data_IF_950379050161
#
_entry.id   IF_950379050161
#
_cell.length_a   1.000
_cell.length_b   1.000
_cell.length_c   1.000
_cell.angle_alpha   90.00
_cell.angle_beta   90.00
_cell.angle_gamma   90.00
#
_symmetry.space_group_name_H-M   'P 1'
#
loop_
_entity.id
_entity.type
_entity.pdbx_description
1 polymer ?
#
# COMPACT_ATOMS: atom_id res chain seq x y z
N UNK A 1 39.67 -19.98 -1.17
CA UNK A 1 38.83 -18.68 -1.95
C UNK A 1 38.08 -18.87 -2.66
N UNK A 2 36.97 -18.76 -1.22
CA UNK A 2 35.56 -19.32 -1.68
C UNK A 2 34.72 -18.15 -2.35
N UNK A 3 34.57 -18.35 -3.44
CA UNK A 3 33.08 -17.31 -4.15
C UNK A 3 32.14 -17.59 -3.30
N UNK A 4 31.43 -16.35 -2.99
CA UNK A 4 29.83 -16.72 -2.29
C UNK A 4 29.38 -16.67 -3.30
N UNK A 5 28.82 -17.53 -3.39
CA UNK A 5 27.86 -17.91 -4.57
C UNK A 5 26.75 -17.00 -3.73
N UNK A 6 26.34 -15.88 -5.24
CA UNK A 6 25.18 -15.06 -5.21
C UNK A 6 24.28 -16.02 -5.46
N UNK A 7 23.21 -16.70 -4.57
CA UNK A 7 22.15 -16.77 -4.45
C UNK A 7 20.79 -15.67 -4.57
N UNK A 8 20.81 -15.18 -5.60
CA UNK A 8 19.47 -14.30 -5.92
C UNK A 8 18.51 -14.62 -4.50
N UNK A 9 17.82 -13.83 -3.96
CA UNK A 9 16.55 -14.09 -3.40
C UNK A 9 15.66 -14.67 -3.68
N UNK A 10 14.65 -15.76 -3.66
CA UNK A 10 14.00 -16.71 -3.94
C UNK A 10 12.58 -16.20 -3.20
N UNK A 11 11.37 -15.42 -3.88
CA UNK A 11 10.57 -14.97 -3.23
C UNK A 11 10.00 -16.43 -3.48
N UNK A 12 8.95 -17.36 -2.51
CA UNK A 12 8.12 -18.35 -2.90
C UNK A 12 6.72 -17.62 -1.61
N UNK A 13 5.58 -18.47 -2.44
CA UNK A 13 4.45 -18.08 -2.00
C UNK A 13 4.48 -18.43 -0.13
N UNK A 14 4.11 -17.54 0.57
CA UNK A 14 4.13 -17.68 2.23
C UNK A 14 2.73 -17.94 2.46
N UNK A 15 1.89 -17.40 2.97
CA UNK A 15 0.34 -17.21 3.25
C UNK A 15 -0.41 -16.25 2.83
N UNK A 16 -1.73 -16.32 2.54
CA UNK A 16 -2.34 -15.81 2.19
C UNK A 16 -3.97 -15.79 3.49
N UNK A 17 -4.65 -14.35 3.05
CA UNK A 17 -5.57 -14.26 4.00
C UNK A 17 -6.58 -13.15 3.93
N UNK A 18 -8.00 -13.47 3.94
CA UNK A 18 -8.63 -11.79 3.87
C UNK A 18 -8.27 -10.90 4.75
N UNK A 19 -8.32 -9.81 4.37
CA UNK A 19 -8.38 -8.42 5.17
C UNK A 19 -9.07 -7.90 5.80
N UNK A 20 -10.16 -7.95 4.52
CA UNK A 20 -11.34 -6.77 4.72
C UNK A 20 -12.27 -7.06 4.09
N UNK A 21 -13.91 -6.92 4.17
CA UNK A 21 -14.95 -7.41 3.47
C UNK A 21 -15.97 -6.33 3.29
N UNK A 22 -16.33 -6.17 2.17
CA UNK A 22 -17.38 -5.14 1.90
C UNK A 22 -18.22 -4.98 2.69
N UNK A 23 -18.53 -3.61 3.30
CA UNK A 23 -19.36 -2.78 4.19
C UNK A 23 -19.97 -1.92 3.86
N UNK A 24 -20.83 -1.65 4.22
CA UNK A 24 -22.09 -0.79 4.16
C UNK A 24 -22.13 0.22 5.01
N UNK A 25 -22.03 1.53 4.81
CA UNK A 25 -22.59 2.80 5.83
C UNK A 25 -24.00 2.94 5.70
N UNK A 26 -24.68 2.38 6.47
CA UNK A 26 -26.37 2.58 6.18
C UNK A 26 -26.92 4.29 6.22
N UNK A 27 -26.29 4.88 7.21
CA UNK A 27 -25.89 6.32 7.77
C UNK A 27 -25.84 7.13 6.68
N UNK A 28 -24.72 7.19 6.10
CA UNK A 28 -24.50 7.45 4.76
C UNK A 28 -24.76 7.54 3.23
N UNK A 29 -25.38 6.11 3.89
CA UNK A 29 -25.61 5.36 2.31
C UNK A 29 -24.09 4.82 1.26
N UNK A 30 -23.21 4.40 1.94
CA UNK A 30 -22.02 4.68 1.00
C UNK A 30 -21.41 2.94 1.48
N UNK A 31 -21.29 2.35 0.36
CA UNK A 31 -20.53 1.17 0.55
C UNK A 31 -19.19 1.56 0.63
N UNK A 32 -18.29 -0.05 1.20
CA UNK A 32 -17.23 0.38 1.58
C UNK A 32 -16.25 -0.76 1.00
N UNK A 33 -15.40 -0.34 0.15
CA UNK A 33 -15.20 -1.48 -0.94
C UNK A 33 -13.82 -2.19 0.04
N UNK A 34 -14.03 -3.41 0.27
CA UNK A 34 -12.68 -4.04 0.56
C UNK A 34 -11.36 -4.36 -0.04
N UNK A 35 -10.96 -3.24 -0.95
CA UNK A 35 -9.93 -2.90 -1.62
C UNK A 35 -8.70 -2.77 -0.72
N UNK A 36 -7.47 -2.93 -0.62
CA UNK A 36 -6.71 -2.81 0.20
C UNK A 36 -5.89 -1.57 -0.50
N UNK A 37 -6.05 -0.50 0.14
CA UNK A 37 -5.47 1.10 -0.46
C UNK A 37 -3.51 0.74 0.22
N UNK A 38 -3.59 0.20 1.41
CA UNK A 38 -2.09 0.36 1.79
C UNK A 38 -2.02 -0.77 2.95
N UNK A 39 -0.45 -1.72 2.65
CA UNK A 39 0.03 -2.19 4.07
C UNK A 39 0.97 -1.72 4.03
N UNK A 40 1.68 -1.70 5.23
CA UNK A 40 2.38 -0.78 6.15
C UNK A 40 3.65 -2.89 7.19
N UNK A 41 4.37 -2.48 6.70
CA UNK A 41 5.09 -3.66 8.29
C UNK A 41 5.26 -2.48 8.96
N UNK A 42 4.53 -3.46 10.26
CA UNK A 42 5.02 -2.62 11.72
C UNK A 42 6.30 -3.99 11.98
N UNK A 43 7.42 -3.20 13.12
CA UNK A 43 8.35 -4.18 13.55
C UNK A 43 8.26 -5.61 14.48
N UNK A 44 8.77 -6.50 13.87
CA UNK A 44 8.82 -7.74 14.24
C UNK A 44 9.16 -8.21 15.61
N UNK A 45 8.21 -8.57 16.26
CA UNK A 45 8.64 -8.96 17.81
C UNK A 45 8.02 -10.54 17.94
N UNK A 46 9.03 -11.43 18.89
CA UNK A 46 8.53 -12.45 19.29
C UNK A 46 8.19 -13.83 18.49
N UNK A 47 9.34 -13.73 16.90
CA UNK A 47 9.02 -14.65 15.85
C UNK A 47 7.72 -14.39 15.53
N UNK A 48 6.93 -12.97 15.62
CA UNK A 48 5.64 -13.13 14.88
C UNK A 48 5.76 -11.80 13.61
N UNK A 49 5.35 -11.90 12.39
CA UNK A 49 5.31 -10.45 11.56
C UNK A 49 4.12 -9.83 12.42
N UNK A 50 4.23 -8.14 11.94
CA UNK A 50 3.07 -7.32 11.56
C UNK A 50 2.75 -7.08 10.91
N UNK A 51 1.82 -6.18 10.42
CA UNK A 51 1.36 -5.39 9.64
C UNK A 51 0.40 -4.80 9.50
N UNK A 52 0.17 -3.31 9.38
CA UNK A 52 -1.10 -2.62 9.02
C UNK A 52 -1.68 -2.58 7.79
N UNK A 53 -3.02 -2.87 7.05
CA UNK A 53 -3.72 -2.71 6.16
C UNK A 53 -4.72 -1.74 6.38
N UNK A 54 -5.20 -1.05 5.44
CA UNK A 54 -6.26 -0.13 5.34
C UNK A 54 -7.08 -0.06 3.93
N UNK A 55 -8.58 -0.33 4.34
CA UNK A 55 -8.95 0.54 2.97
C UNK A 55 -9.50 1.81 3.07
N UNK A 56 -10.32 1.88 2.46
CA UNK A 56 -10.99 3.93 2.50
C UNK A 56 -11.50 4.17 3.73
N UNK A 57 -11.45 3.34 4.81
CA UNK A 57 -12.25 3.66 6.06
C UNK A 57 -12.00 3.06 7.12
N UNK A 58 -11.04 2.19 7.24
CA UNK A 58 -10.77 1.01 8.04
C UNK A 58 -9.07 0.49 8.20
N UNK A 59 -8.79 0.75 9.26
CA UNK A 59 -7.34 -0.06 8.83
C UNK A 59 -7.45 -1.20 9.86
N UNK A 60 -6.62 -2.12 9.83
CA UNK A 60 -7.02 -3.45 10.79
C UNK A 60 -5.19 -3.55 10.95
N UNK A 61 -4.83 -4.12 12.34
CA UNK A 61 -3.66 -4.82 12.49
C UNK A 61 -3.55 -5.92 12.69
N UNK A 62 -2.61 -6.36 11.97
CA UNK A 62 -2.83 -8.44 11.91
C UNK A 62 -0.95 -8.27 12.55
N UNK A 63 -1.32 -9.90 13.04
CA UNK A 63 -0.11 -10.58 14.14
C UNK A 63 -0.27 -12.12 12.95
N UNK A 64 1.19 -11.84 11.94
CA UNK A 64 1.07 -13.38 11.74
C UNK A 64 2.38 -14.24 12.38
N UNK A 65 1.81 -15.49 12.36
CA UNK A 65 2.82 -16.29 13.42
C UNK A 65 3.11 -17.60 12.84
N UNK A 66 4.22 -18.24 12.77
CA UNK A 66 4.28 -20.01 12.93
C UNK A 66 3.27 -20.46 14.10
N UNK A 67 2.08 -21.43 14.06
CA UNK A 67 1.69 -21.84 15.18
C UNK A 67 2.19 -23.82 14.88
N UNK A 68 2.77 -24.28 15.72
CA UNK A 68 2.77 -25.86 15.55
C UNK A 68 1.39 -25.99 15.88
N UNK A 69 1.13 -27.10 14.75
CA UNK A 69 -0.20 -27.79 15.50
C UNK A 69 -0.04 -28.84 17.25
N UNK A 70 -1.30 -28.46 17.46
CA UNK A 70 -0.99 -28.97 19.18
C UNK A 70 -2.46 -30.18 18.99
N UNK A 71 -1.75 -31.26 19.01
CA UNK A 71 -2.43 -32.70 19.41
C UNK A 71 -2.82 -32.75 20.41
N UNK A 72 -3.98 -33.55 21.02
CA UNK A 72 -4.23 -33.61 22.51
C UNK A 72 -3.66 -34.92 22.55
N UNK A 73 -2.98 -35.75 23.13
CA UNK A 73 -2.78 -37.19 23.55
C UNK A 73 -3.48 -38.01 24.59
N UNK A 74 -3.68 -36.91 25.84
CA UNK A 74 -4.55 -37.72 26.91
C UNK A 74 -5.73 -37.45 27.10
N UNK A 75 -6.98 -38.03 26.89
CA UNK A 75 -8.16 -37.19 27.32
C UNK A 75 -8.65 -38.73 27.76
N UNK A 76 -9.63 -38.46 29.26
CA UNK A 76 -10.63 -38.86 29.96
C UNK A 76 -11.52 -39.72 28.96
N UNK A 77 -11.80 -38.94 27.65
CA UNK A 77 -12.92 -39.82 26.81
C UNK A 77 -12.19 -40.14 25.26
N UNK A 78 -12.51 -41.09 25.19
CA UNK A 78 -11.68 -41.80 23.76
C UNK A 78 -12.48 -40.80 22.62
N UNK A 79 -11.79 -40.10 21.32
CA UNK A 79 -12.22 -39.66 20.20
C UNK A 79 -12.95 -40.66 19.88
N UNK A 80 -14.18 -39.67 19.31
CA UNK A 80 -15.79 -40.45 18.61
C UNK A 80 -14.62 -41.33 17.59
N UNK A 81 -15.10 -42.69 17.14
CA UNK A 81 -14.52 -43.76 16.43
C UNK A 81 -15.44 -42.98 15.17
N UNK A 82 -14.24 -42.60 13.95
CA UNK A 82 -14.80 -42.58 12.71
C UNK A 82 -15.04 -43.77 11.73
N UNK A 83 -15.99 -44.28 12.18
CA UNK A 83 -16.15 -45.32 11.46
C UNK A 83 -16.59 -45.11 9.84
N UNK A 84 -15.71 -45.61 9.22
CA UNK A 84 -15.17 -45.33 7.97
C UNK A 84 -16.39 -45.89 6.97
N UNK A 85 -16.95 -45.42 5.92
CA UNK A 85 -17.73 -45.97 4.85
C UNK A 85 -19.30 -46.97 4.85
N UNK A 86 -20.69 -46.26 4.30
CA UNK A 86 -21.62 -47.17 3.64
C UNK A 86 -22.45 -46.45 3.18
N UNK A 87 -22.40 -45.82 1.83
CA UNK A 87 -23.59 -45.20 1.52
C UNK A 87 -24.87 -46.33 1.44
N UNK A 88 -25.95 -45.52 1.63
CA UNK A 88 -27.28 -45.37 1.07
C UNK A 88 -28.10 -44.87 1.90
N UNK A 89 -29.41 -44.41 0.70
CA UNK A 89 -30.52 -43.32 1.49
C UNK A 89 -31.42 -43.34 2.07
N UNK A 90 -31.84 -42.89 2.85
CA UNK A 90 -33.12 -41.96 3.11
C UNK A 90 -33.19 -41.58 4.35
N UNK A 91 -34.42 -39.79 3.89
CA UNK A 91 -34.74 -39.06 5.04
C UNK A 91 -34.85 -39.44 6.36
N UNK A 92 -34.92 -38.19 7.28
CA UNK A 92 -35.53 -37.81 8.28
C UNK A 92 -35.03 -38.06 9.44
N UNK A 93 -34.35 -37.60 10.68
CA UNK A 93 -35.28 -37.19 11.57
C UNK A 93 -34.17 -36.14 12.46
N UNK A 94 -34.34 -35.25 13.05
CA UNK A 94 -34.31 -34.19 14.37
C UNK A 94 -32.59 -34.40 14.52
N UNK A 95 -32.38 -32.55 14.61
CA UNK A 95 -31.83 -32.41 15.14
C UNK A 95 -32.55 -31.54 16.89
N UNK A 96 -31.84 -32.28 17.47
CA UNK A 96 -32.44 -31.50 18.70
C UNK A 96 -30.71 -31.56 19.81
N UNK A 97 -30.70 -30.79 19.89
CA UNK A 97 -29.41 -30.04 21.01
C UNK A 97 -30.27 -30.47 22.35
N UNK A 98 -29.47 -31.31 23.29
CA UNK A 98 -29.94 -31.86 24.35
C UNK A 98 -29.29 -30.71 25.34
N UNK A 99 -30.17 -29.77 25.72
CA UNK A 99 -30.25 -28.17 26.30
C UNK A 99 -29.58 -28.38 27.53
N UNK A 100 -27.90 -28.32 27.25
CA UNK A 100 -27.15 -28.54 28.63
C UNK A 100 -27.40 -26.97 29.86
N UNK A 101 -28.01 -27.29 30.82
CA UNK A 101 -28.28 -25.56 31.62
C UNK A 101 -27.74 -25.32 31.78
N UNK A 102 -26.92 -24.46 32.29
CA UNK A 102 -25.83 -23.16 33.07
C UNK A 102 -25.30 -23.94 34.35
N UNK A 103 -25.78 -24.92 34.56
CA UNK A 103 -25.21 -25.38 35.84
C UNK A 103 -25.58 -26.80 36.29
N UNK A 104 -25.67 -27.49 34.77
CA UNK A 104 -25.30 -28.91 35.03
C UNK A 104 -25.95 -29.80 35.68
N UNK A 105 -27.28 -29.28 35.93
CA UNK A 105 -27.96 -30.25 36.52
C UNK A 105 -29.35 -30.81 35.78
N UNK A 106 -29.20 -32.24 35.48
CA UNK A 106 -30.42 -32.68 34.79
C UNK A 106 -31.00 -33.51 35.95
N UNK A 107 -32.62 -33.55 35.39
CA UNK A 107 -33.24 -34.16 36.36
C UNK A 107 -33.72 -35.37 36.56
N UNK A 108 -32.49 -36.56 36.01
CA UNK A 108 -32.81 -37.99 36.19
C UNK A 108 -31.11 -37.99 37.58
N UNK A 109 -31.33 -38.32 38.74
CA UNK A 109 -30.78 -38.73 39.31
C UNK A 109 -30.37 -40.11 39.43
N UNK A 110 -30.33 -40.63 38.45
CA UNK A 110 -29.52 -42.23 38.31
C UNK A 110 -27.75 -42.38 38.27
N UNK A 111 -27.00 -41.48 38.73
CA UNK A 111 -25.67 -41.64 38.72
C UNK A 111 -25.20 -42.63 39.32
N UNK A 112 -25.16 -43.95 38.66
CA UNK A 112 -24.40 -45.08 39.18
C UNK A 112 -23.08 -45.31 39.14
N UNK A 113 -22.16 -45.38 39.87
CA UNK A 113 -20.97 -45.11 40.10
C UNK A 113 -20.47 -46.62 39.79
N UNK A 114 -20.12 -46.74 38.64
CA UNK A 114 -19.28 -47.31 38.22
C UNK A 114 -18.44 -48.62 39.96
N UNK A 115 -18.74 -49.98 39.48
CA UNK A 115 -18.17 -51.05 40.38
C UNK A 115 -16.39 -50.75 40.32
N UNK A 116 -15.78 -50.17 40.68
CA UNK A 116 -14.34 -49.67 40.20
C UNK A 116 -14.08 -48.60 41.21
N UNK A 117 -14.64 -47.45 41.10
CA UNK A 117 -14.49 -46.20 41.51
C UNK A 117 -14.25 -45.02 40.29
N UNK A 118 -14.36 -43.80 40.34
CA UNK A 118 -13.91 -42.93 39.45
C UNK A 118 -13.00 -43.25 38.94
N UNK A 119 -12.88 -43.21 37.19
CA UNK A 119 -11.18 -43.51 36.86
C UNK A 119 -10.86 -41.90 36.95
N UNK A 120 -9.02 -42.43 37.44
CA UNK A 120 -8.08 -40.82 37.94
C UNK A 120 -8.36 -40.01 36.53
N UNK A 121 -8.70 -39.44 37.13
CA UNK A 121 -8.58 -38.04 35.71
C UNK A 121 -7.62 -37.22 35.23
N UNK A 122 -7.36 -37.53 34.13
CA UNK A 122 -6.28 -36.86 33.26
C UNK A 122 -5.90 -35.64 33.00
N UNK A 123 -5.27 -35.39 32.81
CA UNK A 123 -4.78 -33.46 32.43
C UNK A 123 -4.59 -33.30 30.76
N UNK A 124 -5.31 -32.78 30.30
CA UNK A 124 -4.88 -32.69 28.96
C UNK A 124 -3.45 -32.54 28.31
N UNK A 125 -2.22 -33.58 27.97
CA UNK A 125 -1.38 -33.44 27.31
C UNK A 125 -0.98 -32.63 26.04
N UNK A 126 -0.68 -31.77 25.79
CA UNK A 126 -0.90 -31.39 24.23
C UNK A 126 1.08 -31.83 24.15
N UNK A 127 0.53 -32.38 22.83
CA UNK A 127 1.86 -33.50 21.91
C UNK A 127 2.26 -31.90 20.59
N UNK A 128 2.95 -31.15 21.04
CA UNK A 128 3.20 -30.50 19.51
C UNK A 128 3.56 -31.60 18.19
N UNK A 129 2.87 -31.42 17.24
CA UNK A 129 3.21 -31.99 16.19
C UNK A 129 4.65 -31.33 15.24
N UNK A 130 4.95 -31.76 14.49
CA UNK A 130 6.42 -30.94 13.72
C UNK A 130 5.45 -30.44 12.45
N UNK A 131 4.35 -30.28 12.17
CA UNK A 131 3.86 -29.71 11.25
C UNK A 131 3.38 -28.21 11.58
N UNK A 132 3.59 -27.20 10.78
CA UNK A 132 3.74 -25.77 11.50
C UNK A 132 2.46 -24.93 10.64
N UNK A 133 1.51 -24.16 10.94
CA UNK A 133 0.90 -23.41 10.10
C UNK A 133 0.87 -21.80 10.36
N UNK A 134 1.15 -21.36 9.63
CA UNK A 134 0.98 -19.60 9.29
C UNK A 134 -0.37 -19.29 9.77
N UNK A 135 -0.82 -18.45 10.59
CA UNK A 135 -1.78 -18.32 10.84
C UNK A 135 -2.07 -16.60 11.43
N UNK A 136 -2.16 -15.51 10.62
CA UNK A 136 -2.99 -14.54 10.43
C UNK A 136 -3.80 -14.12 11.53
N UNK A 137 -3.80 -12.77 12.74
CA UNK A 137 -4.77 -12.96 13.32
C UNK A 137 -4.76 -11.44 12.92
N UNK A 138 -6.29 -10.83 12.92
CA UNK A 138 -6.67 -9.47 13.30
C UNK A 138 -6.45 -9.05 14.79
N UNK A 139 -5.58 -8.45 15.13
CA UNK A 139 -5.30 -8.24 16.66
C UNK A 139 -6.16 -6.50 17.15
N UNK A 140 -6.45 -5.73 16.16
CA UNK A 140 -7.23 -4.34 16.37
C UNK A 140 -7.88 -3.49 14.84
N UNK A 141 -8.82 -3.68 15.31
CA UNK A 141 -9.10 -2.76 13.83
C UNK A 141 -9.29 -1.33 14.60
N UNK A 142 -9.00 -0.40 13.64
CA UNK A 142 -9.17 1.27 14.02
C UNK A 142 -10.08 1.81 12.69
N UNK A 143 -11.25 2.69 13.52
CA UNK A 143 -12.61 2.80 12.37
C UNK A 143 -13.12 3.78 12.39
N UNK A 144 -14.16 4.86 11.70
CA UNK A 144 -14.92 5.99 12.66
C UNK A 144 -14.20 7.07 12.57
N UNK A 145 -12.47 7.31 12.34
CA UNK A 145 -12.38 8.12 12.54
C UNK A 145 -11.65 9.06 11.57
N UNK A 146 -12.33 8.77 10.16
CA UNK A 146 -11.79 9.38 9.18
C UNK A 146 -13.23 9.03 8.67
N UNK A 147 -13.78 10.79 7.75
CA UNK A 147 -14.71 10.78 6.66
C UNK A 147 -14.56 11.40 5.55
N UNK A 148 -13.63 10.69 5.02
CA UNK A 148 -12.87 10.51 3.60
C UNK A 148 -12.40 9.48 3.15
N UNK A 149 -11.56 8.93 1.82
CA UNK A 149 -10.90 7.88 1.68
C UNK A 149 -9.37 8.10 2.59
N UNK A 150 -9.27 6.70 2.97
CA UNK A 150 -7.82 6.92 3.79
C UNK A 150 -6.97 6.66 2.28
N UNK A 151 -6.23 7.62 1.70
CA UNK A 151 -4.95 7.47 1.37
C UNK A 151 -3.67 7.09 1.74
N UNK A 152 -3.34 7.36 3.20
CA UNK A 152 -1.59 6.88 3.61
C UNK A 152 -1.40 6.50 4.79
N UNK A 153 -1.27 5.48 5.45
CA UNK A 153 -0.66 4.96 6.05
C UNK A 153 0.99 4.90 7.00
N UNK A 154 1.50 5.01 8.00
CA UNK A 154 2.71 5.05 8.49
C UNK A 154 2.74 4.85 9.57
N UNK A 155 3.92 3.74 9.73
CA UNK A 155 4.34 4.04 11.41
C UNK A 155 5.14 4.78 11.93
N UNK A 156 5.30 5.38 12.82
CA UNK A 156 6.18 5.98 13.54
C UNK A 156 7.52 5.35 13.85
N UNK A 157 8.75 5.74 14.20
CA UNK A 157 9.99 4.95 14.54
C UNK A 157 9.77 5.02 15.86
N UNK A 158 9.10 5.35 16.95
CA UNK A 158 9.00 4.94 18.41
C UNK A 158 7.91 3.48 18.52
N UNK A 159 7.88 3.13 17.12
CA UNK A 159 7.19 1.46 17.48
C UNK A 159 5.65 1.08 18.29
N UNK A 160 5.17 2.59 18.66
CA UNK A 160 4.18 2.76 19.50
C UNK A 160 3.15 3.28 19.00
N UNK A 161 3.48 4.16 17.93
CA UNK A 161 2.39 5.28 17.27
C UNK A 161 2.32 5.10 15.55
N UNK A 162 1.38 5.27 14.84
CA UNK A 162 1.33 5.49 13.47
C UNK A 162 0.06 6.46 12.87
N UNK A 163 0.46 7.01 12.07
CA UNK A 163 -0.45 8.23 11.54
C UNK A 163 -0.97 7.23 10.39
N UNK A 164 -3.01 7.98 10.22
CA UNK A 164 -3.42 7.66 8.61
C UNK A 164 -4.43 9.06 8.31
N UNK A 165 -4.04 9.37 6.84
CA UNK A 165 -4.21 10.35 6.28
C UNK A 165 -5.28 9.74 5.72
N UNK A 166 -6.47 11.21 5.29
CA UNK A 166 -7.83 11.06 4.28
C UNK A 166 -6.95 12.01 3.40
N UNK A 167 -8.24 12.48 2.54
CA UNK A 167 -7.97 13.81 1.64
C UNK A 167 -8.11 15.49 2.34
N UNK A 168 -8.66 15.50 4.02
CA UNK A 168 -8.08 16.94 4.90
C UNK A 168 -7.55 16.70 6.36
N UNK A 169 -7.51 15.12 6.46
CA UNK A 169 -6.99 14.97 7.91
C UNK A 169 -5.78 14.08 8.21
N UNK A 170 -4.94 14.12 9.32
CA UNK A 170 -4.16 13.19 9.93
C UNK A 170 -4.52 12.84 11.36
N UNK A 171 -4.69 11.84 11.02
CA UNK A 171 -4.70 11.03 12.92
C UNK A 171 -3.62 10.64 13.34
N UNK A 172 -3.21 10.42 14.37
CA UNK A 172 -1.92 10.22 15.18
C UNK A 172 -3.05 8.85 15.88
N UNK A 173 -2.49 7.71 15.86
CA UNK A 173 -3.04 6.67 16.36
C UNK A 173 -1.88 5.88 17.54
N UNK A 174 -2.36 5.25 18.20
CA UNK A 174 -1.72 4.39 19.12
C UNK A 174 -1.96 2.49 18.91
N UNK A 175 -1.00 1.68 18.71
CA UNK A 175 -1.19 0.79 17.91
C UNK A 175 -2.03 0.13 19.32
N UNK A 176 -1.62 0.31 20.70
CA UNK A 176 -2.40 -0.68 21.88
C UNK A 176 -4.11 0.15 21.96
N UNK A 177 -4.08 1.32 21.21
CA UNK A 177 -5.89 1.75 21.44
C UNK A 177 -6.49 2.23 20.12
N UNK A 178 -7.21 1.27 19.90
CA UNK A 178 -7.69 1.14 18.87
C UNK A 178 -9.77 2.44 18.61
N UNK A 179 -9.76 2.55 19.74
CA UNK A 179 -11.34 3.24 20.01
C UNK A 179 -10.98 4.81 20.18
N UNK A 180 -10.00 5.11 19.70
CA UNK A 180 -9.23 6.70 20.27
C UNK A 180 -8.37 7.07 18.98
N UNK A 181 -8.60 8.42 18.32
CA UNK A 181 -7.23 8.48 17.57
C UNK A 181 -7.12 10.42 18.03
N UNK A 182 -6.13 10.86 17.95
CA UNK A 182 -5.71 12.29 18.03
C UNK A 182 -5.83 12.96 16.30
N UNK A 183 -6.35 13.81 16.49
CA UNK A 183 -6.59 14.68 14.91
C UNK A 183 -5.32 15.71 14.94
N UNK A 184 -4.13 15.47 14.10
CA UNK A 184 -2.92 16.07 14.69
C UNK A 184 -3.13 16.96 13.35
N UNK A 185 -3.73 17.13 12.09
CA UNK A 185 -3.85 17.83 11.31
C UNK A 185 -5.27 17.89 10.42
N UNK A 186 -6.01 19.02 10.45
CA UNK A 186 -7.23 18.99 10.19
C UNK A 186 -7.34 20.25 8.90
N UNK A 187 -7.37 20.53 7.38
CA UNK A 187 -6.95 21.22 6.42
C UNK A 187 -8.38 21.10 6.18
N UNK A 188 -9.66 20.69 6.55
CA UNK A 188 -11.05 20.84 5.98
C UNK A 188 -11.42 22.98 6.38
N UNK A 189 -12.09 22.99 5.33
CA UNK A 189 -12.26 24.74 5.54
C UNK A 189 -13.30 24.84 5.84
N UNK A 190 -13.59 26.13 6.58
CA UNK A 190 -14.62 26.25 7.14
C UNK A 190 -16.11 26.39 6.83
N UNK A 191 -15.84 26.85 5.12
CA UNK A 191 -17.24 26.01 4.51
C UNK A 191 -16.28 25.28 3.19
N UNK A 192 -17.20 23.68 2.88
CA UNK A 192 -16.30 23.36 1.92
C UNK A 192 -16.65 23.10 0.35
N UNK A 193 -17.06 24.63 0.37
CA UNK A 193 -17.19 25.73 -1.31
C UNK A 193 -15.40 25.89 -1.30
N UNK A 194 -14.44 26.59 -0.40
CA UNK A 194 -13.83 27.08 -0.08
C UNK A 194 -12.65 26.25 -0.14
N UNK A 195 -13.01 24.50 -0.58
CA UNK A 195 -12.03 24.00 -0.77
C UNK A 195 -11.13 24.14 -2.15
N UNK A 196 -9.76 24.19 -2.02
CA UNK A 196 -8.47 24.09 -2.76
C UNK A 196 -7.79 23.20 -2.80
N UNK A 197 -7.16 22.54 -1.84
CA UNK A 197 -5.78 21.78 -1.73
C UNK A 197 -6.58 20.47 -0.89
N UNK A 198 -6.04 19.62 -1.35
CA UNK A 198 -6.20 18.06 -0.46
C UNK A 198 -4.93 18.06 -0.06
N UNK A 199 -4.84 16.94 1.14
CA UNK A 199 -3.88 15.66 1.46
C UNK A 199 -3.61 14.75 -0.02
N UNK A 200 -2.82 14.41 -0.30
CA UNK A 200 -2.59 13.17 -1.43
C UNK A 200 -1.71 12.10 -0.79
N UNK A 201 -0.75 12.40 -0.01
CA UNK A 201 0.26 11.19 0.59
C UNK A 201 0.58 12.09 1.86
N UNK A 202 0.74 10.85 2.94
CA UNK A 202 1.81 10.88 4.54
C UNK A 202 2.70 9.96 4.74
N UNK A 203 3.77 10.26 5.36
CA UNK A 203 5.00 9.95 5.56
C UNK A 203 5.73 10.36 7.27
N UNK A 204 5.79 9.36 7.82
CA UNK A 204 6.54 9.33 9.01
C UNK A 204 8.36 9.07 8.77
N UNK A 205 8.71 10.10 9.15
CA UNK A 205 10.28 9.74 9.24
C UNK A 205 10.83 8.47 9.65
N UNK A 206 11.84 8.13 8.92
CA UNK A 206 11.99 6.80 9.73
C UNK A 206 13.07 6.44 10.82
N UNK A 207 13.72 7.67 11.15
CA UNK A 207 14.24 7.76 12.49
C UNK A 207 13.81 8.88 13.43
N UNK A 208 12.81 9.82 12.85
CA UNK A 208 13.18 10.99 13.93
C UNK A 208 11.16 11.00 14.10
N UNK A 209 10.96 10.19 15.86
CA UNK A 209 9.20 10.14 15.67
C UNK A 209 8.65 11.29 15.81
N UNK A 210 9.39 12.34 16.00
CA UNK A 210 8.22 13.68 15.85
C UNK A 210 8.52 14.54 14.47
N UNK A 211 9.03 13.92 13.75
CA UNK A 211 8.76 14.53 12.34
C UNK A 211 8.32 13.77 11.07
N UNK A 212 7.24 14.36 10.36
CA UNK A 212 6.34 13.55 9.68
C UNK A 212 6.08 14.66 8.26
N UNK A 213 6.00 14.17 7.12
CA UNK A 213 5.65 15.12 5.99
C UNK A 213 4.26 14.31 5.33
N UNK A 214 3.71 15.47 4.74
CA UNK A 214 2.45 15.56 3.66
C UNK A 214 2.59 16.25 2.57
N UNK A 215 2.23 15.26 1.31
CA UNK A 215 1.85 16.22 0.09
C UNK A 215 0.54 16.40 -0.12
N UNK A 216 0.41 17.47 -1.11
CA UNK A 216 -1.09 18.14 -1.19
C UNK A 216 -1.38 17.75 -2.91
N UNK A 217 -2.69 18.13 -3.17
CA UNK A 217 -3.09 18.38 -4.64
C UNK A 217 -2.48 19.20 -5.60
N UNK A 218 -2.10 20.38 -4.43
CA UNK A 218 -1.09 21.50 -5.00
C UNK A 218 0.00 21.85 -5.87
N UNK A 219 0.57 20.52 -5.38
CA UNK A 219 2.32 19.88 -5.46
C UNK A 219 3.34 20.73 -4.73
N UNK A 220 3.32 20.89 -3.64
CA UNK A 220 3.62 21.40 -2.18
C UNK A 220 3.97 20.06 -1.03
N UNK A 221 4.66 20.11 -0.30
CA UNK A 221 5.38 18.82 0.84
C UNK A 221 5.50 19.92 2.02
N UNK A 222 4.79 19.71 2.94
CA UNK A 222 4.71 20.26 4.11
C UNK A 222 5.58 19.29 5.35
N UNK A 223 6.60 19.61 5.95
CA UNK A 223 7.20 18.85 6.73
C UNK A 223 6.61 19.68 8.31
N UNK A 224 6.34 18.80 8.83
CA UNK A 224 5.63 18.47 10.40
C UNK A 224 6.70 18.19 11.69
N UNK A 225 7.00 19.08 12.41
CA UNK A 225 7.62 18.80 13.67
C UNK A 225 6.66 18.85 14.67
N UNK A 226 6.10 17.80 15.44
CA UNK A 226 5.07 17.04 16.35
C UNK A 226 5.25 17.79 17.59
N UNK A 227 6.89 18.06 17.50
CA UNK A 227 7.24 19.10 19.11
C UNK A 227 7.13 20.77 19.00
N UNK A 228 6.76 21.59 18.06
CA UNK A 228 6.70 22.77 18.12
C UNK A 228 4.83 23.10 18.30
N UNK A 229 4.16 21.87 17.69
CA UNK A 229 2.18 22.32 18.28
C UNK A 229 2.25 20.47 18.62
N UNK A 230 0.87 20.76 19.29
CA UNK A 230 0.25 19.44 19.45
C UNK A 230 -0.80 19.89 18.26
N UNK A 231 -1.40 21.06 18.13
CA UNK A 231 -2.23 20.53 16.76
C UNK A 231 -1.23 21.87 15.73
N UNK A 232 -0.93 20.59 14.83
CA UNK A 232 -0.22 20.71 13.83
C UNK A 232 -0.32 21.91 12.60
N UNK A 233 -0.96 23.09 12.92
CA UNK A 233 -1.97 24.05 12.54
C UNK A 233 -0.20 24.83 11.60
N UNK A 234 0.59 24.98 11.55
CA UNK A 234 1.89 25.50 11.06
C UNK A 234 2.98 24.58 10.53
N UNK A 235 3.71 24.70 9.61
CA UNK A 235 4.91 23.30 9.52
C UNK A 235 6.02 24.21 9.33
N UNK A 236 6.81 23.35 9.89
CA UNK A 236 8.20 23.29 10.31
C UNK A 236 8.97 24.15 8.79
N UNK A 237 8.77 23.08 7.72
CA UNK A 237 8.92 23.55 6.09
C UNK A 237 8.28 23.38 5.27
N UNK A 238 8.43 24.22 4.14
CA UNK A 238 7.46 23.95 2.86
C UNK A 238 8.18 23.66 1.88
N UNK A 239 8.06 22.90 1.35
CA UNK A 239 8.44 22.01 0.07
C UNK A 239 7.82 22.64 -1.12
N UNK A 240 8.06 23.91 -1.96
CA UNK A 240 7.32 23.72 -2.89
C UNK A 240 8.28 24.78 -4.82
N UNK A 241 7.56 24.22 -5.52
CA UNK A 241 8.60 24.82 -7.05
C UNK A 241 8.11 26.16 -6.84
N UNK A 242 8.65 27.39 -6.89
CA UNK A 242 8.44 28.37 -7.83
C UNK A 242 8.01 28.07 -9.14
N UNK A 243 6.98 28.83 -9.19
CA UNK A 243 6.43 28.78 -10.83
C UNK A 243 7.13 30.47 -11.12
N UNK A 244 7.27 29.90 -12.61
CA UNK A 244 7.77 31.27 -13.21
C UNK A 244 6.36 31.93 -13.72
N UNK A 245 6.43 33.37 -13.37
CA UNK A 245 5.41 34.02 -13.57
C UNK A 245 4.50 33.67 -15.43
N UNK A 246 3.56 33.55 -16.36
CA UNK A 246 3.08 33.11 -17.44
C UNK A 246 3.42 31.41 -17.86
N UNK A 247 3.85 30.76 -16.94
CA UNK A 247 3.93 29.07 -17.47
C UNK A 247 2.56 28.42 -17.05
N UNK A 248 1.97 29.46 -16.17
CA UNK A 248 0.47 28.66 -15.96
C UNK A 248 -0.37 28.46 -17.21
N UNK A 249 -0.96 26.99 -16.91
CA UNK A 249 -1.64 26.71 -17.93
C UNK A 249 -3.02 25.60 -17.13
N UNK A 250 -3.84 25.49 -17.85
CA UNK A 250 -5.26 25.17 -17.05
C UNK A 250 -4.93 23.61 -16.04
N UNK A 251 -3.59 22.89 -17.18
CA UNK A 251 -3.05 21.36 -16.82
C UNK A 251 -1.75 21.67 -16.09
N UNK A 252 -1.44 22.58 -15.49
CA UNK A 252 -0.35 22.94 -14.44
C UNK A 252 -0.37 22.39 -13.08
N UNK A 253 -1.92 22.98 -12.96
CA UNK A 253 -2.29 22.55 -11.43
C UNK A 253 -2.58 21.37 -11.22
N UNK A 254 -3.28 20.65 -12.68
CA UNK A 254 -3.61 19.09 -12.72
C UNK A 254 -2.29 18.13 -12.49
N UNK A 255 -1.58 18.43 -13.25
CA UNK A 255 -0.56 17.67 -13.70
C UNK A 255 0.74 17.88 -12.31
N UNK A 256 0.62 18.88 -11.50
CA UNK A 256 1.70 19.40 -10.61
C UNK A 256 0.78 18.70 -8.94
N UNK A 257 -0.59 18.07 -8.96
CA UNK A 257 -0.57 17.36 -7.59
C UNK A 257 0.30 15.97 -7.52
N UNK A 258 0.57 16.01 -6.18
CA UNK A 258 1.86 14.65 -5.86
C UNK A 258 0.73 13.64 -5.39
N UNK A 259 1.12 12.59 -6.23
CA UNK A 259 0.67 11.29 -6.14
C UNK A 259 0.58 10.39 -5.10
N UNK A 260 2.47 10.24 -4.61
CA UNK A 260 3.26 9.84 -3.75
C UNK A 260 4.39 10.46 -3.08
N UNK A 261 5.04 10.49 -1.64
CA UNK A 261 6.03 11.28 -1.22
C UNK A 261 6.67 9.62 -0.45
N UNK A 262 8.13 9.67 -0.55
CA UNK A 262 8.59 8.49 0.51
C UNK A 262 10.48 9.45 0.75
N UNK A 263 10.01 9.02 2.12
CA UNK A 263 11.28 9.21 2.75
C UNK A 263 12.77 8.11 2.30
N UNK A 264 13.96 8.88 1.81
CA UNK A 264 15.11 7.91 2.04
C UNK A 264 15.30 7.27 3.32
N UNK A 265 15.97 6.10 3.30
CA UNK A 265 15.99 4.88 4.41
C UNK A 265 17.10 6.11 5.71
N UNK A 266 18.00 7.09 4.70
CA UNK A 266 18.61 7.88 6.14
C UNK A 266 17.84 8.69 6.32
N UNK A 267 16.76 9.13 6.24
CA UNK A 267 15.90 9.90 6.91
C UNK A 267 16.45 11.36 5.99
N UNK A 268 17.63 11.80 5.06
CA UNK A 268 17.79 13.10 4.49
C UNK A 268 17.30 13.49 3.46
N UNK A 269 16.66 12.60 2.58
CA UNK A 269 16.21 12.67 1.21
C UNK A 269 14.72 12.54 1.49
N UNK A 270 13.89 13.44 0.66
CA UNK A 270 12.30 12.83 0.33
C UNK A 270 12.65 13.26 -1.23
N UNK A 271 11.42 11.63 -1.66
CA UNK A 271 11.34 11.73 -2.79
C UNK A 271 9.78 11.66 -3.07
N UNK A 272 9.37 12.43 -4.18
CA UNK A 272 7.86 13.33 -4.37
C UNK A 272 7.44 12.33 -6.28
N UNK A 273 6.47 12.37 -6.35
CA UNK A 273 6.20 12.06 -7.62
C UNK A 273 4.67 12.71 -8.00
N UNK A 274 4.95 13.67 -9.40
CA UNK A 274 3.93 14.32 -9.84
C UNK A 274 3.28 13.48 -10.32
N UNK A 275 2.59 14.08 -11.63
CA UNK A 275 1.77 13.35 -12.91
C UNK A 275 3.06 13.18 -13.64
N UNK A 276 3.87 14.14 -14.12
CA UNK A 276 5.19 14.13 -15.16
C UNK A 276 6.54 13.37 -14.68
N UNK A 277 6.77 13.91 -13.14
CA UNK A 277 7.93 14.16 -12.90
C UNK A 277 8.12 13.35 -11.52
N UNK A 278 9.61 12.99 -11.39
CA UNK A 278 9.66 12.46 -10.25
C UNK A 278 11.00 13.81 -9.56
N UNK A 279 11.08 13.56 -8.15
CA UNK A 279 11.67 14.85 -7.20
C UNK A 279 12.12 14.53 -6.05
N UNK A 280 13.75 14.65 -6.24
CA UNK A 280 14.40 14.49 -5.30
C UNK A 280 14.65 15.76 -4.01
N UNK A 281 13.96 15.93 -3.07
CA UNK A 281 14.22 17.08 -2.24
C UNK A 281 15.47 16.31 -0.98
N UNK A 282 15.92 17.12 -0.67
CA UNK A 282 17.07 17.58 0.63
C UNK A 282 15.86 18.34 1.89
N UNK A 283 15.58 17.38 2.85
CA UNK A 283 14.98 17.91 3.93
C UNK A 283 15.29 19.14 4.42
N UNK A 284 16.75 19.76 4.23
CA UNK A 284 17.52 20.81 4.83
C UNK A 284 17.62 22.15 3.81
N UNK A 285 16.93 21.90 2.32
CA UNK A 285 17.21 22.52 1.35
C UNK A 285 15.23 22.88 1.09
N UNK A 286 14.73 23.66 1.26
CA UNK A 286 13.24 23.96 0.95
C UNK A 286 13.54 24.88 -0.34
N UNK A 287 14.18 25.39 -0.58
CA UNK A 287 14.16 26.18 -2.00
C UNK A 287 13.83 25.54 -3.51
N UNK A 288 13.79 24.20 -3.23
CA UNK A 288 13.75 23.42 -4.65
C UNK A 288 13.98 22.18 -4.26
N UNK A 289 13.89 21.27 -5.49
CA UNK A 289 14.40 20.00 -5.87
C UNK A 289 15.83 19.77 -6.24
N UNK A 290 16.66 18.52 -5.53
CA UNK A 290 17.92 18.83 -5.50
C UNK A 290 18.37 17.99 -6.83
N UNK A 291 17.16 17.17 -7.31
CA UNK A 291 17.00 16.47 -9.14
C UNK A 291 15.66 16.68 -9.50
N UNK A 292 15.22 16.88 -10.59
CA UNK A 292 13.90 16.91 -11.05
C UNK A 292 14.29 15.66 -12.08
N UNK A 293 13.59 14.20 -12.56
CA UNK A 293 13.83 13.23 -13.58
C UNK A 293 12.40 13.38 -14.29
N UNK A 294 12.44 13.73 -15.76
CA UNK A 294 11.05 13.12 -16.51
C UNK A 294 11.16 11.84 -16.68
N UNK A 295 9.79 11.85 -16.64
CA UNK A 295 8.95 10.06 -16.29
C UNK A 295 8.79 9.87 -17.92
N UNK A 296 7.54 10.70 -18.20
CA UNK A 296 7.19 10.47 -19.44
C UNK A 296 6.73 11.67 -20.55
N UNK A 297 7.88 12.61 -20.94
CA UNK A 297 7.46 13.82 -21.28
C UNK A 297 6.93 13.80 -22.84
N UNK A 298 6.80 12.99 -23.30
CA UNK A 298 6.00 12.22 -24.23
C UNK A 298 4.46 12.16 -24.47
N UNK A 299 4.19 12.36 -23.27
CA UNK A 299 2.44 12.35 -22.61
C UNK A 299 1.96 14.07 -22.79
N UNK A 300 3.07 15.14 -22.79
CA UNK A 300 2.63 16.63 -22.31
C UNK A 300 2.21 16.87 -23.75
N UNK A 301 2.23 16.90 -24.69
CA UNK A 301 1.10 16.94 -26.06
C UNK A 301 -0.13 16.54 -26.17
N UNK A 302 -0.27 14.99 -24.88
CA UNK A 302 -1.88 14.77 -24.80
C UNK A 302 -2.23 14.51 -23.57
N UNK A 303 -2.01 15.66 -23.26
CA UNK A 303 -2.68 15.78 -21.95
C UNK A 303 -4.49 16.58 -21.87
N UNK A 304 -4.80 16.93 -22.87
CA UNK A 304 -6.05 16.95 -23.81
C UNK A 304 -6.86 16.07 -23.28
N UNK A 305 -6.24 14.59 -23.86
CA UNK A 305 -7.14 13.38 -24.30
C UNK A 305 -6.55 12.35 -22.91
N UNK A 306 -5.89 12.77 -22.27
CA UNK A 306 -5.40 12.15 -21.30
C UNK A 306 -6.65 12.67 -20.01
N UNK A 307 -7.32 13.69 -19.74
CA UNK A 307 -7.86 14.08 -19.00
C UNK A 307 -9.65 14.05 -19.46
N UNK A 308 -9.81 13.88 -20.74
CA UNK A 308 -10.74 13.68 -21.16
C UNK A 308 -10.95 11.66 -21.25
N UNK A 309 -10.33 11.49 -20.68
CA UNK A 309 -10.35 9.83 -20.14
C UNK A 309 -10.24 9.40 -18.77
N UNK A 310 -9.94 10.37 -18.52
CA UNK A 310 -9.80 10.99 -16.72
C UNK A 310 -7.93 10.00 -16.25
N UNK A 311 -7.16 9.47 -17.23
CA UNK A 311 -5.87 8.69 -17.25
C UNK A 311 -5.08 9.82 -16.45
N UNK A 312 -5.24 11.16 -16.69
CA UNK A 312 -4.53 12.18 -15.96
C UNK A 312 -4.63 12.22 -14.54
N UNK A 313 -5.61 11.44 -14.14
CA UNK A 313 -5.32 11.52 -11.89
C UNK A 313 -5.04 10.32 -11.85
N UNK A 314 -4.37 9.31 -12.60
CA UNK A 314 -4.02 7.75 -12.30
C UNK A 314 -2.33 8.70 -11.40
N UNK A 315 -2.66 7.89 -10.32
CA UNK A 315 -1.93 7.99 -8.86
C UNK A 315 -0.52 6.82 -8.99
N UNK A 316 0.33 7.50 -9.59
CA UNK A 316 1.94 6.71 -9.66
C UNK A 316 2.54 6.39 -8.42
N UNK A 317 3.21 5.40 -7.85
CA UNK A 317 3.82 5.73 -7.05
C UNK A 317 5.57 5.51 -7.16
N UNK A 318 6.03 5.90 -5.88
CA UNK A 318 7.46 6.15 -6.26
C UNK A 318 8.48 5.32 -5.03
N UNK A 319 9.56 4.76 -5.37
CA UNK A 319 10.64 4.44 -4.67
C UNK A 319 11.82 4.73 -4.59
N UNK A 320 12.78 4.09 -3.40
CA UNK A 320 14.12 4.65 -3.92
C UNK A 320 14.70 2.99 -3.53
N UNK A 321 15.52 2.51 -3.71
CA UNK A 321 16.59 2.12 -3.73
C UNK A 321 17.53 1.81 -2.27
N UNK A 322 17.46 0.59 -1.63
CA UNK A 322 17.89 0.32 0.03
C UNK A 322 18.91 1.79 0.00
N UNK A 323 19.92 1.94 -0.70
CA UNK A 323 21.39 1.84 -1.26
C UNK A 323 21.13 3.54 -1.14
N UNK A 324 19.91 4.32 -1.50
CA UNK A 324 19.82 5.97 -1.95
C UNK A 324 20.22 6.11 -3.41
N UNK A 325 20.88 5.32 -4.04
CA UNK A 325 21.74 5.23 -5.00
C UNK A 325 21.03 5.88 -6.30
N UNK A 326 19.40 5.24 -6.21
CA UNK A 326 18.36 5.21 -7.25
C UNK A 326 17.22 5.02 -6.68
N UNK A 327 15.89 5.42 -7.88
CA UNK A 327 14.99 6.11 -7.76
C UNK A 327 13.94 5.50 -8.67
N UNK A 328 12.96 4.98 -8.98
CA UNK A 328 12.14 4.60 -9.47
C UNK A 328 10.44 4.83 -9.63
N UNK A 329 9.56 4.28 -10.35
CA UNK A 329 8.99 5.02 -10.89
C UNK A 329 8.05 4.45 -11.57
N UNK A 330 6.55 4.08 -11.66
CA UNK A 330 5.99 3.80 -13.05
C UNK A 330 5.36 4.63 -14.27
N UNK A 331 4.69 3.95 -15.12
CA UNK A 331 4.16 4.92 -16.54
C UNK A 331 2.73 4.12 -17.16
N UNK A 332 2.82 4.38 -18.36
CA UNK A 332 1.71 3.74 -18.88
C UNK A 332 2.58 2.64 -19.68
N UNK A 333 1.60 1.48 -20.60
CA UNK A 333 1.87 0.45 -20.97
C UNK A 333 2.36 -0.25 -20.35
N UNK A 334 2.93 -0.49 -18.95
CA UNK A 334 3.11 -1.46 -17.87
C UNK A 334 5.05 -1.08 -17.84
N UNK A 335 5.38 0.45 -18.26
CA UNK A 335 6.29 0.62 -18.15
C UNK A 335 6.87 1.00 -16.46
N UNK A 336 8.16 0.85 -16.12
CA UNK A 336 8.71 1.52 -15.18
C UNK A 336 10.27 1.93 -15.59
N UNK A 337 10.24 3.17 -14.56
CA UNK A 337 11.90 4.01 -15.17
C UNK A 337 12.66 3.83 -13.96
N UNK A 338 14.13 3.47 -13.86
CA UNK A 338 15.01 3.83 -12.84
C UNK A 338 15.62 4.99 -13.29
N UNK A 339 16.22 5.73 -12.86
CA UNK A 339 16.89 7.12 -12.23
C UNK A 339 17.98 6.78 -11.31
N UNK A 340 19.22 7.03 -11.74
CA UNK A 340 20.47 7.55 -10.54
C UNK A 340 20.29 8.55 -10.08
N UNK A 341 20.38 9.01 -8.70
CA UNK A 341 20.41 9.94 -7.80
C UNK A 341 21.72 10.51 -7.67
N UNK A 342 22.97 10.22 -8.33
CA UNK A 342 24.16 10.97 -8.03
C UNK A 342 24.02 12.23 -8.63
N UNK A 343 24.60 13.59 -8.10
CA UNK A 343 24.60 14.44 -8.98
C UNK A 343 25.45 14.20 -10.26
N UNK A 344 24.66 15.05 -11.10
CA UNK A 344 25.54 15.14 -12.52
C UNK A 344 24.89 13.39 -13.65
N UNK A 345 24.56 12.56 -13.00
CA UNK A 345 23.84 11.58 -13.24
C UNK A 345 23.48 11.08 -14.49
N UNK A 346 23.36 10.78 -15.63
CA UNK A 346 22.46 10.75 -16.54
C UNK A 346 21.86 9.20 -16.71
N UNK A 347 22.32 8.29 -15.71
CA UNK A 347 21.38 6.91 -15.76
C UNK A 347 20.11 7.00 -15.94
N UNK A 348 19.20 6.78 -16.84
CA UNK A 348 17.57 6.51 -16.97
C UNK A 348 17.68 5.04 -17.59
N UNK A 349 16.92 4.24 -16.78
CA UNK A 349 16.40 2.80 -17.55
C UNK A 349 15.63 2.67 -17.77
N UNK A 350 14.26 2.67 -18.95
CA UNK A 350 13.13 2.06 -19.24
C UNK A 350 13.07 0.83 -19.02
N UNK A 351 12.07 0.05 -18.33
CA UNK A 351 11.56 -1.68 -18.36
C UNK A 351 10.28 -1.37 -18.79
N UNK A 352 10.17 -2.53 -18.88
CA UNK A 352 8.81 -3.25 -19.11
C UNK A 352 8.22 -4.64 -18.37
N UNK A 353 7.16 -4.12 -17.85
CA UNK A 353 6.79 -5.31 -16.85
C UNK A 353 5.80 -6.27 -17.76
N UNK A 354 6.34 -7.15 -18.23
CA UNK A 354 5.73 -8.60 -19.17
C UNK A 354 6.46 -9.90 -18.70
N UNK A 355 5.98 -11.19 -18.91
CA UNK A 355 6.00 -12.61 -18.85
C UNK A 355 7.22 -12.65 -19.95
N UNK A 356 7.35 -11.54 -20.82
CA UNK A 356 8.23 -11.78 -22.01
C UNK A 356 9.84 -11.32 -21.92
N UNK A 357 10.62 -11.64 -20.91
CA UNK A 357 11.67 -10.85 -20.29
C UNK A 357 13.11 -10.41 -21.54
N UNK A 358 12.79 -10.48 -22.97
CA UNK A 358 13.78 -10.08 -23.81
C UNK A 358 13.19 -8.83 -24.59
N UNK A 359 11.65 -8.37 -24.01
CA UNK A 359 11.50 -7.12 -24.88
C UNK A 359 12.28 -6.08 -23.62
N UNK A 360 13.29 -5.63 -23.92
CA UNK A 360 14.45 -4.75 -23.26
C UNK A 360 14.69 -3.50 -24.49
N UNK A 361 14.21 -2.51 -23.41
CA UNK A 361 14.40 -1.09 -24.35
C UNK A 361 13.42 -0.83 -25.34
N UNK A 362 12.34 -0.16 -24.84
CA UNK A 362 11.55 0.60 -25.31
C UNK A 362 12.24 2.13 -25.35
N UNK A 363 13.04 2.68 -26.45
CA UNK A 363 13.78 3.75 -26.36
C UNK A 363 12.70 4.73 -26.35
N UNK A 364 12.64 5.65 -25.18
CA UNK A 364 11.48 6.55 -25.73
C UNK A 364 12.31 8.01 -26.39
N UNK A 365 11.71 8.55 -27.72
CA UNK A 365 12.30 9.81 -28.07
C UNK A 365 12.50 10.95 -27.23
N UNK A 366 14.25 11.05 -27.11
CA UNK A 366 14.92 11.95 -25.92
C UNK A 366 14.67 13.27 -26.72
N UNK A 367 13.94 13.92 -27.66
CA UNK A 367 13.67 15.39 -28.06
C UNK A 367 12.63 15.15 -29.34
N UNK A 368 11.49 16.34 -29.55
CA UNK A 368 10.99 16.63 -30.54
C UNK A 368 11.94 17.39 -31.39
N UNK A 369 11.93 16.76 -32.29
CA UNK A 369 13.01 17.85 -33.46
C UNK A 369 12.13 19.05 -33.88
N UNK A 370 12.99 19.69 -34.05
CA UNK A 370 11.96 21.28 -34.85
C UNK A 370 11.85 20.41 -36.42
N UNK A 371 10.43 20.65 -36.66
CA UNK A 371 10.35 20.67 -38.29
C UNK A 371 9.34 22.39 -38.23
N UNK A 372 9.84 22.81 -39.18
CA UNK A 372 9.56 23.98 -39.55
C UNK A 372 8.27 22.96 -40.79
N UNK A 373 7.30 23.44 -40.80
CA UNK A 373 6.58 24.11 -42.09
C UNK A 373 4.81 23.78 -42.19
N UNK A 374 4.15 24.63 -42.92
CA UNK A 374 3.20 25.12 -43.58
C UNK A 374 1.90 24.26 -43.51
N UNK A 375 0.72 25.36 -43.02
CA UNK A 375 -0.45 25.14 -42.69
C UNK A 375 -1.47 25.08 -44.65
N UNK A 376 -2.12 23.44 -44.51
CA UNK A 376 -3.51 23.75 -45.01
C UNK A 376 -4.46 22.50 -44.04
N UNK A 377 -5.47 23.66 -44.24
CA UNK A 377 -6.98 22.81 -43.44
C UNK A 377 -7.46 21.11 -44.17
N UNK A 378 -7.52 20.52 -43.54
CA UNK A 378 -8.57 19.71 -44.51
C UNK A 378 -9.55 19.26 -42.90
N UNK A 379 -10.76 19.62 -42.53
CA UNK A 379 -11.71 18.67 -41.86
C UNK A 379 -11.78 17.84 -41.86
N UNK A 380 -11.72 16.04 -41.62
CA UNK A 380 -12.46 15.18 -41.78
C UNK A 380 -12.74 14.25 -40.44
N UNK A 381 -14.11 13.77 -40.08
CA UNK A 381 -14.32 13.62 -38.88
C UNK A 381 -14.11 12.29 -38.75
N UNK A 382 -13.87 11.50 -37.81
CA UNK A 382 -14.16 10.26 -36.88
C UNK A 382 -13.54 8.71 -37.83
N UNK A 383 -12.36 8.17 -36.57
CA UNK A 383 -12.04 7.24 -36.00
C UNK A 383 -11.03 7.17 -34.77
N UNK A 384 -11.51 6.15 -34.00
CA UNK A 384 -11.02 6.00 -32.75
C UNK A 384 -9.33 6.71 -32.92
N UNK A 385 -8.52 7.07 -32.76
CA UNK A 385 -7.36 7.56 -33.45
C UNK A 385 -5.94 7.14 -31.94
N UNK A 386 -6.24 5.74 -31.96
CA UNK A 386 -5.24 5.55 -31.14
C UNK A 386 -3.87 6.33 -31.51
N UNK A 387 -3.12 7.02 -30.73
CA UNK A 387 -2.03 7.88 -31.23
C UNK A 387 -0.96 7.83 -31.47
N UNK A 388 -0.57 7.03 -32.88
CA UNK A 388 0.51 6.61 -32.95
C UNK A 388 1.93 7.25 -32.91
N UNK A 389 3.06 7.32 -32.81
CA UNK A 389 3.92 8.16 -32.69
C UNK A 389 4.74 7.93 -34.10
N UNK A 390 5.66 9.25 -34.36
CA UNK A 390 6.42 8.86 -35.27
C UNK A 390 7.12 7.53 -35.35
N UNK A 391 7.70 6.73 -35.11
CA UNK A 391 8.41 5.78 -34.69
C UNK A 391 7.25 4.19 -35.03
N UNK A 392 5.61 4.52 -35.22
CA UNK A 392 4.71 3.21 -35.20
C UNK A 392 4.19 2.92 -34.49
N UNK A 393 4.98 3.03 -32.71
CA UNK A 393 4.65 2.61 -31.55
C UNK A 393 3.32 2.89 -31.04
N UNK A 394 1.75 2.03 -30.90
CA UNK A 394 0.62 2.78 -30.37
C UNK A 394 1.06 2.37 -28.74
N UNK A 395 1.14 3.72 -28.05
CA UNK A 395 1.01 3.46 -26.25
C UNK A 395 0.03 3.19 -26.31
N UNK A 396 -0.39 2.46 -25.58
CA UNK A 396 -1.48 1.84 -24.83
C UNK A 396 -1.68 2.35 -23.83
N UNK A 397 -2.50 3.18 -22.96
CA UNK A 397 -3.34 4.08 -22.06
C UNK A 397 -3.94 3.20 -21.18
N UNK A 398 -4.49 1.96 -21.25
CA UNK A 398 -5.52 1.25 -20.76
C UNK A 398 -4.77 0.66 -19.66
N UNK A 399 -3.30 0.12 -20.08
CA UNK A 399 -2.31 -0.97 -19.46
C UNK A 399 -1.41 0.49 -18.79
N UNK A 400 -0.92 0.17 -17.29
CA UNK A 400 -0.42 1.11 -15.99
C UNK A 400 0.40 0.55 -15.11
N UNK A 401 1.40 0.53 -14.77
CA UNK A 401 2.21 0.32 -13.20
C UNK A 401 1.82 1.32 -12.38
N UNK A 402 1.07 1.12 -11.52
CA UNK A 402 0.69 2.25 -10.75
C UNK A 402 1.80 1.98 -9.40
N UNK A 403 1.99 0.86 -9.04
CA UNK A 403 2.78 0.07 -7.52
C UNK A 403 4.21 -0.83 -7.98
N UNK A 404 4.90 -0.25 -7.11
CA UNK A 404 6.19 -0.71 -7.44
C UNK A 404 7.02 -0.85 -5.86
N UNK A 405 7.91 -1.50 -5.19
CA UNK A 405 8.02 -1.45 -4.26
C UNK A 405 10.00 -2.07 -4.44
N UNK A 406 10.58 -1.41 -3.99
CA UNK A 406 12.47 -1.25 -4.14
C UNK A 406 12.74 -2.52 -2.29
N UNK A 407 13.28 -3.41 -2.99
CA UNK A 407 13.92 -4.42 -1.41
C UNK A 407 14.87 -3.42 -0.69
N UNK A 408 14.67 -2.97 0.67
CA UNK A 408 15.41 -2.83 1.86
C UNK A 408 16.78 -2.84 1.39
N UNK A 409 17.75 -3.63 1.22
CA UNK A 409 18.78 -4.16 0.99
C UNK A 409 19.49 -4.88 0.10
N UNK A 410 18.43 -5.28 -0.83
CA UNK A 410 19.00 -5.81 -2.22
C UNK A 410 18.82 -5.25 -3.18
N UNK A 411 19.46 -5.58 -4.51
CA UNK A 411 19.19 -4.95 -6.02
C UNK A 411 17.98 -5.59 -6.03
N UNK A 412 16.51 -5.56 -6.04
CA UNK A 412 15.48 -6.05 -6.32
C UNK A 412 14.54 -5.68 -6.53
N UNK A 413 13.18 -5.23 -6.94
CA UNK A 413 12.30 -4.51 -7.42
C UNK A 413 11.24 -4.89 -7.74
N UNK A 414 10.18 -4.67 -7.06
CA UNK A 414 8.85 -5.53 -7.63
C UNK A 414 7.51 -4.65 -8.06
N UNK A 415 6.69 -5.38 -9.05
CA UNK A 415 6.23 -4.10 -10.04
C UNK A 415 5.17 -5.42 -10.05
N UNK A 416 4.19 -4.47 -9.72
CA UNK A 416 2.60 -4.77 -10.32
C UNK A 416 1.83 -4.14 -11.29
N UNK A 417 1.37 -5.48 -12.18
CA UNK A 417 1.12 -5.12 -13.88
C UNK A 417 0.13 -5.92 -13.91
N UNK A 418 -1.22 -5.10 -14.29
CA UNK A 418 -1.91 -6.06 -15.25
C UNK A 418 -2.40 -7.11 -13.38
N UNK A 419 -2.50 -8.27 -14.04
CA UNK A 419 -3.21 -9.36 -13.36
C UNK A 419 -1.50 -10.44 -12.61
N UNK A 420 -0.20 -9.84 -12.64
CA UNK A 420 0.74 -10.10 -11.55
C UNK A 420 1.49 -9.45 -11.47
N UNK A 421 2.52 -9.84 -10.34
CA UNK A 421 3.36 -9.50 -10.10
C UNK A 421 5.09 -9.84 -10.13
N UNK A 422 5.80 -9.01 -11.12
CA UNK A 422 7.09 -9.15 -11.81
C UNK A 422 8.04 -8.95 -10.39
N UNK A 423 9.13 -9.46 -10.39
CA UNK A 423 10.22 -9.39 -9.43
C UNK A 423 11.50 -9.05 -10.61
N UNK A 424 12.48 -8.04 -10.64
CA UNK A 424 13.26 -8.11 -11.26
C UNK A 424 14.36 -8.17 -9.69
N UNK A 425 15.53 -8.45 -10.62
CA UNK A 425 16.86 -8.43 -9.48
C UNK A 425 18.46 -7.95 -10.92
N UNK A 426 19.03 -6.94 -10.63
CA UNK A 426 20.01 -6.37 -11.10
C UNK A 426 21.33 -6.86 -10.56
#
# INVERSE_FOLDING_TARGET
MDHPINRHPEFRYKTEFQSHEPEFDYLKSLEIEEKINKIRWCQTANGALFLLSTNDKTIKFWKVQEKKVKKISEMNLDPPKAVGNGCVASSSNSNSPTPCLANGGSPDNDFSFPPGGLPSLRLPVVVTSQETNLVARCRRVYAHAHDYHINSISNNSDGETFISADDLRINLWNLEISNQSFNIVDVKPANMEDLTEVITSAEFHPTHCNMLAYSSSKGSIRLIDLRQSALCDSHAKLFEEPEAPGSRSFFTEIIASISDIKFAKDGRYMLSRDYMTLKLWDINMDSGPVSTFQVHEYLRPKLCDLYENDSIFDKFECCLSGDGLRVATGSYSNLFRVFGCAPGSTEATTLEASKNPVRRQVQTPSRPSRSLSSITRVVRRGAETSGIDANGNSFDFTTKLLHLAWHPTENSIACAAANSLYMYYA
#
